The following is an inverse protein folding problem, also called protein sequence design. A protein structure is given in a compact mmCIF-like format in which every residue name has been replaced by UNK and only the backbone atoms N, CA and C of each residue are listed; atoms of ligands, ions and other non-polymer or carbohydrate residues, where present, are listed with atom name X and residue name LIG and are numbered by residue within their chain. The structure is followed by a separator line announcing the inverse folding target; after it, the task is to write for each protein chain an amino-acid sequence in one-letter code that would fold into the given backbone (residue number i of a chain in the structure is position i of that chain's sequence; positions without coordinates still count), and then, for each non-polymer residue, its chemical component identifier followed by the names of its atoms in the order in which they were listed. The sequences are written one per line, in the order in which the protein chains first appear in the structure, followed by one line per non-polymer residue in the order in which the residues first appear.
data_IF_209488143128
#
_entry.id   IF_209488143128
#
_cell.length_a   1.000
_cell.length_b   1.000
_cell.length_c   1.000
_cell.angle_alpha   90.00
_cell.angle_beta   90.00
_cell.angle_gamma   90.00
#
_symmetry.space_group_name_H-M   'P 1'
#
loop_
_entity.id
_entity.type
_entity.pdbx_description
1 polymer ?
#
# COMPACT_ATOMS: atom_id res chain seq x y z
N UNK A 1 -7.78 -25.87 -3.14
CA UNK A 1 -6.99 -25.49 -4.21
C UNK A 1 -7.15 -23.94 -4.21
N UNK A 2 -6.92 -23.01 -3.22
CA UNK A 2 -6.85 -21.00 -3.42
C UNK A 2 -5.51 -20.89 -2.71
N UNK A 3 -4.19 -21.82 -2.26
CA UNK A 3 -3.04 -21.44 -2.25
C UNK A 3 -2.22 -20.86 -3.16
N UNK A 4 -2.81 -20.08 -4.31
CA UNK A 4 -1.69 -19.97 -5.61
C UNK A 4 -1.67 -18.05 -4.71
N UNK A 5 -0.30 -18.36 -3.61
CA UNK A 5 0.88 -17.07 -3.83
C UNK A 5 0.00 -15.65 -3.22
N UNK A 6 -0.05 -15.34 -1.97
CA UNK A 6 -0.08 -13.96 -1.84
C UNK A 6 0.88 -13.20 -2.24
N UNK A 7 1.71 -13.86 -2.86
CA UNK A 7 2.67 -13.19 -4.49
C UNK A 7 2.11 -12.31 -5.47
N UNK A 8 1.52 -13.48 -6.08
CA UNK A 8 0.45 -13.14 -7.52
C UNK A 8 -0.67 -12.24 -6.73
N UNK A 9 -0.94 -12.17 -5.72
CA UNK A 9 -2.32 -11.16 -5.43
C UNK A 9 -1.21 -9.96 -5.03
N UNK A 10 -0.07 -9.70 -4.80
CA UNK A 10 0.87 -8.75 -4.20
C UNK A 10 1.16 -7.91 -5.19
N UNK A 11 1.41 -8.33 -6.35
CA UNK A 11 1.81 -8.61 -7.53
C UNK A 11 0.57 -7.80 -8.37
N UNK A 12 -0.10 -8.27 -8.39
CA UNK A 12 -1.80 -7.84 -9.09
C UNK A 12 -1.80 -6.66 -8.15
N UNK A 13 -2.04 -6.18 -7.31
CA UNK A 13 -2.03 -5.18 -6.13
C UNK A 13 -1.25 -4.12 -6.60
N UNK A 14 0.15 -4.49 -6.86
CA UNK A 14 1.05 -3.75 -7.26
C UNK A 14 1.33 -2.64 -8.43
N UNK A 15 0.81 -4.03 -9.46
CA UNK A 15 0.30 -3.16 -10.80
C UNK A 15 -0.89 -2.00 -10.53
N UNK A 16 -1.73 -2.50 -9.76
CA UNK A 16 -3.35 -1.60 -9.58
C UNK A 16 -2.79 -0.63 -7.83
N UNK A 17 -1.57 -0.52 -7.65
CA UNK A 17 -1.64 0.34 -6.61
C UNK A 17 -2.20 1.68 -6.12
N UNK A 18 -2.13 2.21 -7.18
CA UNK A 18 -3.06 3.58 -7.49
C UNK A 18 -4.56 3.41 -7.19
N UNK A 19 -5.11 2.45 -7.81
CA UNK A 19 -6.45 2.05 -7.88
C UNK A 19 -7.06 1.97 -6.06
N UNK A 20 -5.99 0.87 -5.40
CA UNK A 20 -6.01 0.37 -4.03
C UNK A 20 -5.51 1.76 -3.18
N UNK A 21 -4.98 2.17 -3.46
CA UNK A 21 -4.70 3.04 -2.65
C UNK A 21 -5.87 3.91 -2.60
N UNK A 22 -6.52 4.66 -3.85
CA UNK A 22 -7.44 5.59 -3.87
C UNK A 22 -8.66 4.86 -3.05
N UNK A 23 -9.25 3.43 -3.22
CA UNK A 23 -10.12 2.79 -2.76
C UNK A 23 -10.24 2.71 -1.31
N UNK A 24 -8.54 2.25 -0.73
CA UNK A 24 -8.86 1.92 0.68
C UNK A 24 -8.02 3.25 1.73
N UNK A 25 -7.42 3.79 0.88
CA UNK A 25 -6.59 4.97 1.65
C UNK A 25 -7.18 6.28 1.04
N UNK A 26 -8.45 6.70 1.12
CA UNK A 26 -8.72 7.42 0.02
C UNK A 26 -9.11 8.90 0.94
N UNK A 27 -8.76 9.09 2.17
CA UNK A 27 -8.21 10.56 2.69
C UNK A 27 -6.86 10.71 2.13
N UNK A 28 -5.63 9.63 1.88
CA UNK A 28 -4.55 10.31 0.80
C UNK A 28 -4.62 10.99 -0.14
N UNK A 29 -3.55 11.19 -0.41
CA UNK A 29 -3.33 11.89 -1.99
C UNK A 29 -2.13 11.26 -2.67
N UNK A 30 -2.79 11.29 -4.40
CA UNK A 30 -1.22 11.05 -4.89
C UNK A 30 -0.10 12.46 -4.61
N UNK A 31 1.30 11.89 -5.32
CA UNK A 31 1.89 12.62 -4.87
C UNK A 31 3.30 12.15 -5.76
N UNK A 32 3.48 12.48 -7.02
CA UNK A 32 3.92 12.10 -8.34
C UNK A 32 4.14 10.26 -7.97
N UNK A 33 4.90 9.45 -7.96
CA UNK A 33 5.40 8.42 -7.84
C UNK A 33 4.71 7.84 -6.33
N UNK A 34 4.32 8.19 -5.60
CA UNK A 34 3.57 7.85 -4.03
C UNK A 34 2.56 8.38 -3.51
N UNK A 35 1.71 7.39 -2.77
CA UNK A 35 0.39 7.99 -2.27
C UNK A 35 0.67 8.54 -0.70
N UNK A 36 0.69 9.50 -0.39
CA UNK A 36 0.42 10.10 0.69
C UNK A 36 -0.82 9.97 1.91
N UNK A 37 -0.43 9.46 2.93
CA UNK A 37 -1.74 9.59 3.94
C UNK A 37 -1.52 9.07 4.87
N UNK A 38 -2.24 9.48 6.33
CA UNK A 38 -1.85 9.75 7.90
C UNK A 38 -0.98 8.27 8.08
N UNK A 39 -2.08 7.24 8.01
CA UNK A 39 -1.62 6.20 8.47
C UNK A 39 -2.21 5.43 7.72
N UNK A 40 -1.88 3.72 8.44
CA UNK A 40 -3.20 2.59 7.20
C UNK A 40 -4.46 2.49 7.89
N UNK A 41 -4.66 3.36 8.68
CA UNK A 41 -6.20 3.45 9.52
C UNK A 41 -6.89 4.56 8.37
N UNK A 42 -6.64 4.82 7.21
CA UNK A 42 -7.16 5.96 6.33
C UNK A 42 -7.04 7.55 7.09
N UNK A 43 -6.32 7.53 7.96
CA UNK A 43 -6.15 9.10 8.55
C UNK A 43 -5.78 10.19 7.22
N UNK A 44 -6.30 11.28 7.68
CA UNK A 44 -6.19 12.57 6.99
C UNK A 44 -4.64 12.99 7.13
N UNK A 45 -3.44 12.27 6.31
CA UNK A 45 -2.01 12.90 7.36
C UNK A 45 -0.92 12.65 5.74
N UNK A 46 0.42 12.63 6.55
CA UNK A 46 1.30 12.65 5.55
C UNK A 46 2.67 11.62 6.12
N UNK A 47 2.00 10.75 7.08
CA UNK A 47 3.10 10.13 7.82
C UNK A 47 3.85 8.88 6.88
N UNK A 48 2.57 8.10 5.88
CA UNK A 48 2.20 6.61 5.57
C UNK A 48 2.61 7.37 3.75
N UNK A 49 3.56 6.80 3.23
CA UNK A 49 3.81 7.02 2.18
C UNK A 49 3.59 4.99 1.60
N UNK A 50 3.07 4.97 0.48
CA UNK A 50 2.94 3.74 -0.62
C UNK A 50 3.18 4.31 -2.03
N UNK A 51 4.43 3.37 -2.33
CA UNK A 51 5.15 2.99 -3.80
C UNK A 51 4.22 3.28 -4.69
N UNK A 52 3.39 3.75 -5.99
CA UNK A 52 2.71 3.62 -6.82
C UNK A 52 3.26 2.79 -8.09
N UNK A 53 4.77 3.86 -8.53
CA UNK A 53 5.68 3.15 -9.60
C UNK A 53 6.98 2.83 -9.35
N UNK A 54 7.25 1.58 -9.51
CA UNK A 54 8.21 0.77 -9.45
C UNK A 54 8.29 -1.09 -10.07
N UNK A 55 9.30 -1.48 -10.53
CA UNK A 55 9.04 -2.83 -11.10
C UNK A 55 8.04 -3.63 -9.93
N UNK A 56 7.30 -4.78 -10.49
CA UNK A 56 6.54 -5.74 -9.84
C UNK A 56 6.95 -6.38 -8.80
N UNK A 57 8.51 -6.58 -9.13
CA UNK A 57 9.41 -7.36 -8.07
C UNK A 57 10.51 -6.19 -7.35
N UNK A 58 11.28 -7.00 -6.30
CA UNK A 58 12.87 -6.46 -6.05
C UNK A 58 12.92 -4.76 -5.10
N UNK A 59 13.88 -4.37 -5.09
CA UNK A 59 14.27 -3.51 -4.36
C UNK A 59 13.22 -1.98 -5.05
N UNK A 60 12.17 -1.23 -4.16
CA UNK A 60 11.57 -0.22 -4.89
C UNK A 60 10.52 -0.75 -5.88
N UNK A 61 9.91 -1.67 -5.78
CA UNK A 61 8.87 -2.66 -6.49
C UNK A 61 7.87 -1.45 -5.80
N UNK A 62 6.79 -1.16 -7.09
CA UNK A 62 5.65 -0.54 -6.67
C UNK A 62 4.83 -1.41 -5.83
N UNK A 63 3.67 -1.00 -4.83
CA UNK A 63 3.38 -1.22 -3.47
C UNK A 63 3.60 -1.37 -2.27
N UNK A 64 5.02 -1.63 -2.22
CA UNK A 64 5.58 -0.95 -0.84
C UNK A 64 5.04 0.25 -0.24
N UNK A 65 4.79 0.40 1.07
CA UNK A 65 4.70 0.96 1.90
C UNK A 65 5.44 1.23 3.10
N UNK A 66 5.67 2.62 3.62
CA UNK A 66 6.54 2.83 5.01
C UNK A 66 5.44 4.12 5.66
N UNK A 67 5.02 3.84 6.76
CA UNK A 67 4.90 5.25 7.72
C UNK A 67 6.16 5.74 8.69
N UNK A 68 6.04 6.64 8.09
CA UNK A 68 7.25 7.42 9.16
C UNK A 68 6.87 7.82 10.79
N UNK A 69 6.20 7.93 11.18
CA UNK A 69 4.89 8.08 12.59
C UNK A 69 5.74 6.52 13.13
N UNK A 70 5.27 5.87 13.15
CA UNK A 70 5.62 4.34 13.53
C UNK A 70 7.07 4.05 13.34
N UNK A 71 7.28 3.69 12.05
CA UNK A 71 8.67 3.56 11.22
C UNK A 71 8.29 1.62 10.90
N UNK A 72 7.14 1.58 10.90
CA UNK A 72 6.27 0.45 9.97
C UNK A 72 6.59 0.12 8.92
N UNK A 73 6.86 -0.81 8.11
CA UNK A 73 6.93 -1.26 6.71
C UNK A 73 6.70 -2.38 6.31
N UNK A 74 5.83 -2.21 5.11
CA UNK A 74 5.81 -3.97 4.43
C UNK A 74 4.89 -3.63 2.40
N UNK A 75 4.09 -4.38 2.41
CA UNK A 75 3.46 -4.33 0.90
C UNK A 75 2.50 -4.01 0.89
N UNK A 76 1.32 -3.91 -0.24
CA UNK A 76 0.08 -3.86 -0.35
C UNK A 76 -0.81 -4.60 0.30
N UNK A 77 -0.53 -6.36 0.52
CA UNK A 77 -1.33 -7.22 1.12
C UNK A 77 -1.44 -6.92 2.46
N UNK A 78 -0.63 -6.33 2.95
CA UNK A 78 -0.04 -6.13 4.52
C UNK A 78 -0.91 -5.09 4.88
N UNK A 79 -1.21 -3.76 4.09
CA UNK A 79 -1.44 -2.70 4.24
C UNK A 79 -3.18 -3.19 3.91
N UNK A 80 -3.82 -3.78 3.26
CA UNK A 80 -4.83 -4.28 3.00
C UNK A 80 -5.27 -4.67 4.01
N UNK A 81 -4.31 -6.00 5.11
CA UNK A 81 -4.92 -6.48 5.88
C UNK A 81 -4.95 -5.58 7.38
N UNK A 82 -3.83 -4.56 7.13
CA UNK A 82 -4.57 -3.56 7.65
C UNK A 82 -5.46 -2.66 8.39
N UNK A 83 -6.06 -2.68 7.15
CA UNK A 83 -7.08 -1.77 7.12
C UNK A 83 -8.32 -2.58 6.72
N UNK A 84 -8.41 -3.97 7.07
CA UNK A 84 -9.79 -4.67 7.16
C UNK A 84 -9.72 -5.79 8.24
N UNK A 85 -8.56 -5.37 9.25
CA UNK A 85 -8.48 -6.46 10.37
C UNK A 85 -9.35 -5.88 11.83
N UNK A 86 -9.48 -4.60 11.49
CA UNK A 86 -10.43 -3.17 12.30
C UNK A 86 -12.02 -3.42 12.09
N UNK A 87 -12.23 -4.79 12.03
CA UNK A 87 -13.94 -4.86 12.10
C UNK A 87 -14.53 -6.01 13.36
#
# INVERSE_FOLDING_TARGET
MADHDARDLSRRLSEQAEAVCRQYLSAGRRHGNYWLVGDVRNTPGRSLYVRLHGPSEGRGAAGRWTDAGTGEFGDLLDLIRETVDFH
#
